data_IF_847295585816
#
_entry.id   IF_847295585816
#
_cell.length_a   1.000
_cell.length_b   1.000
_cell.length_c   1.000
_cell.angle_alpha   90.00
_cell.angle_beta   90.00
_cell.angle_gamma   90.00
#
_symmetry.space_group_name_H-M   'P 1'
#
loop_
_entity.id
_entity.type
_entity.pdbx_description
1 polymer ?
#
# COMPACT_ATOMS: atom_id res chain seq x y z
N UNK A 1 23.16 -20.28 -19.13
CA UNK A 1 24.02 -19.70 -17.86
C UNK A 1 23.10 -20.76 -16.59
N UNK A 2 23.92 -20.94 -15.62
CA UNK A 2 23.42 -21.45 -14.52
C UNK A 2 22.57 -20.43 -13.66
N UNK A 3 21.55 -21.21 -13.51
CA UNK A 3 20.38 -20.47 -12.58
C UNK A 3 20.82 -20.43 -10.95
N UNK A 4 20.59 -19.76 -10.25
CA UNK A 4 20.71 -19.32 -8.93
C UNK A 4 19.86 -20.19 -8.40
N UNK A 5 20.28 -20.46 -6.98
CA UNK A 5 19.18 -21.05 -5.93
C UNK A 5 17.97 -19.50 -5.15
N UNK A 6 17.03 -20.18 -5.46
CA UNK A 6 15.52 -18.98 -5.55
C UNK A 6 15.79 -18.42 -4.36
N UNK A 7 16.20 -19.14 -3.02
CA UNK A 7 16.02 -18.43 -1.72
C UNK A 7 16.62 -17.10 -1.85
N UNK A 8 17.98 -16.99 -2.34
CA UNK A 8 19.12 -15.77 -2.08
C UNK A 8 18.33 -15.06 -3.30
N UNK A 9 17.92 -14.99 -4.46
CA UNK A 9 17.10 -13.84 -5.35
C UNK A 9 15.71 -13.71 -4.65
N UNK A 10 14.90 -14.36 -3.95
CA UNK A 10 14.11 -13.79 -3.44
C UNK A 10 14.52 -12.80 -2.10
N UNK A 11 15.15 -12.95 -1.30
CA UNK A 11 15.22 -12.05 -0.41
C UNK A 11 15.87 -10.42 -0.82
N UNK A 12 17.16 -11.24 -2.05
CA UNK A 12 17.57 -9.96 -2.80
C UNK A 12 16.31 -8.98 -3.58
N UNK A 13 15.54 -9.41 -3.98
CA UNK A 13 14.67 -8.74 -4.34
C UNK A 13 13.81 -8.35 -3.48
N UNK A 14 13.77 -8.84 -2.81
CA UNK A 14 13.23 -8.23 -0.75
C UNK A 14 13.23 -6.71 -1.03
N UNK A 15 14.85 -6.74 -0.92
CA UNK A 15 15.88 -5.69 -0.20
C UNK A 15 15.77 -4.29 -1.48
N UNK A 16 16.26 -5.10 -2.67
CA UNK A 16 15.75 -3.98 -3.86
C UNK A 16 14.07 -3.46 -3.36
N UNK A 17 13.14 -3.91 -3.37
CA UNK A 17 11.99 -3.78 -3.70
C UNK A 17 11.95 -2.48 -2.39
N UNK A 18 12.48 -2.70 -1.06
CA UNK A 18 12.29 -1.93 0.02
C UNK A 18 13.20 -0.63 -0.57
N UNK A 19 14.49 -0.81 -1.16
CA UNK A 19 15.23 0.20 -1.13
C UNK A 19 14.30 1.53 -2.28
N UNK A 20 14.46 0.85 -3.61
CA UNK A 20 13.49 1.49 -4.75
C UNK A 20 12.65 2.09 -3.94
N UNK A 21 11.90 1.38 -3.16
CA UNK A 21 10.20 2.47 -2.99
C UNK A 21 10.73 3.67 -2.26
N UNK A 22 11.42 3.51 -0.81
CA UNK A 22 11.65 4.45 -0.28
C UNK A 22 12.62 5.45 -0.68
N UNK A 23 13.95 5.11 -1.52
CA UNK A 23 14.70 5.82 -2.69
C UNK A 23 13.51 7.33 -3.62
N UNK A 24 12.39 6.50 -3.95
CA UNK A 24 11.70 7.56 -4.20
C UNK A 24 10.95 7.71 -4.01
N UNK A 25 9.80 7.08 -2.92
CA UNK A 25 8.59 7.60 -2.30
C UNK A 25 8.96 8.16 -0.91
N UNK A 26 10.50 8.66 -0.69
CA UNK A 26 10.23 9.76 0.42
C UNK A 26 10.17 11.06 -0.02
N UNK A 27 10.67 11.35 -1.38
CA UNK A 27 10.97 12.71 -1.55
C UNK A 27 9.98 12.78 -2.87
N UNK A 28 8.89 11.92 -3.42
CA UNK A 28 8.25 12.01 -4.83
C UNK A 28 6.63 13.42 -4.45
N UNK A 29 6.24 13.68 -3.16
CA UNK A 29 5.48 14.52 -3.00
C UNK A 29 5.82 15.91 -3.51
N UNK A 30 7.26 16.13 -2.77
CA UNK A 30 8.16 17.43 -3.16
C UNK A 30 8.35 17.61 -4.66
N UNK A 31 8.68 16.70 -5.44
CA UNK A 31 8.86 16.74 -6.92
C UNK A 31 7.35 17.03 -7.09
N UNK A 32 6.51 16.45 -6.91
CA UNK A 32 5.30 16.78 -7.58
C UNK A 32 4.70 17.98 -7.24
N UNK A 33 5.13 18.54 -5.71
CA UNK A 33 4.69 20.31 -5.42
C UNK A 33 5.24 20.99 -6.20
N UNK A 34 6.28 20.83 -5.65
CA UNK A 34 7.34 21.99 -6.18
C UNK A 34 8.00 22.40 -8.00
N UNK A 35 7.94 20.68 -7.87
CA UNK A 35 8.99 21.10 -9.60
C UNK A 35 7.33 20.81 -10.60
N UNK A 36 6.72 19.72 -10.43
CA UNK A 36 5.64 19.65 -11.55
C UNK A 36 4.89 20.66 -11.13
N UNK A 37 4.86 21.22 -9.98
CA UNK A 37 3.40 21.99 -10.00
C UNK A 37 2.31 21.57 -9.48
N UNK A 38 1.87 20.45 -9.05
CA UNK A 38 0.53 19.61 -8.91
C UNK A 38 0.02 20.24 -8.03
N UNK A 39 -1.80 20.55 -8.83
CA UNK A 39 -2.54 21.31 -7.47
C UNK A 39 -2.95 19.72 -6.22
N UNK A 40 -3.95 19.85 -5.77
CA UNK A 40 -4.56 18.84 -4.81
C UNK A 40 -5.15 17.79 -5.56
N UNK A 41 -6.05 18.31 -6.74
CA UNK A 41 -6.80 17.46 -7.11
C UNK A 41 -6.05 16.57 -8.46
N UNK A 42 -4.95 17.12 -8.85
CA UNK A 42 -3.78 16.42 -10.15
C UNK A 42 -2.82 15.62 -8.87
N UNK A 43 -2.73 15.54 -7.48
CA UNK A 43 -1.33 14.66 -6.85
C UNK A 43 -2.63 13.61 -6.63
N UNK A 44 -4.07 13.77 -6.54
CA UNK A 44 -4.76 12.56 -6.16
C UNK A 44 -5.43 11.67 -7.22
N UNK A 45 -5.43 12.88 -8.49
CA UNK A 45 -6.07 11.89 -9.91
C UNK A 45 -4.33 11.23 -10.34
N UNK A 46 -3.05 11.05 -10.16
CA UNK A 46 -2.18 10.53 -9.88
C UNK A 46 -2.01 9.35 -9.45
N UNK A 47 -2.58 9.08 -8.49
CA UNK A 47 -3.05 7.92 -7.37
C UNK A 47 -4.37 7.23 -7.79
N UNK A 48 -5.43 8.04 -8.15
CA UNK A 48 -6.53 7.37 -9.21
C UNK A 48 -5.98 6.69 -9.84
N UNK A 49 -4.60 7.27 -11.06
CA UNK A 49 -4.86 6.68 -12.16
C UNK A 49 -3.87 5.29 -11.97
N UNK A 50 -3.39 4.89 -10.89
CA UNK A 50 -2.23 3.32 -10.48
C UNK A 50 -3.57 2.67 -9.51
N UNK A 51 -4.46 3.05 -8.59
CA UNK A 51 -5.42 2.07 -8.50
C UNK A 51 -6.68 1.78 -9.57
N UNK A 52 -6.80 2.36 -10.75
CA UNK A 52 -7.27 1.86 -11.73
C UNK A 52 -6.24 1.01 -12.34
N UNK A 53 -5.27 1.29 -12.41
CA UNK A 53 -4.90 0.05 -13.55
C UNK A 53 -4.29 -1.16 -12.94
N UNK A 54 -4.49 -0.96 -11.04
CA UNK A 54 -4.55 -2.13 -10.29
C UNK A 54 -5.94 -2.89 -10.62
N UNK A 55 -6.44 -1.98 -10.33
CA UNK A 55 -8.38 -2.50 -10.50
C UNK A 55 -8.26 -3.79 -11.40
N UNK A 56 -8.01 -2.85 -12.60
CA UNK A 56 -8.23 -3.22 -14.01
C UNK A 56 -7.52 -4.75 -14.30
N UNK A 57 -5.86 -4.74 -14.04
CA UNK A 57 -5.17 -5.50 -14.25
C UNK A 57 -4.93 -6.43 -13.55
N UNK A 58 -5.40 -6.68 -12.32
CA UNK A 58 -4.61 -7.44 -11.26
C UNK A 58 -5.45 -9.02 -11.42
N UNK A 59 -6.50 -9.39 -12.13
CA UNK A 59 -6.96 -10.30 -12.44
C UNK A 59 -6.48 -11.21 -13.97
N UNK A 60 -6.30 -9.87 -14.94
CA UNK A 60 -5.65 -10.49 -16.28
C UNK A 60 -4.10 -11.05 -15.93
N UNK A 61 -3.26 -10.23 -15.12
CA UNK A 61 -1.57 -10.47 -14.84
C UNK A 61 -1.47 -11.68 -13.85
N UNK A 62 -2.27 -12.16 -12.91
CA UNK A 62 -2.58 -13.17 -12.10
C UNK A 62 -2.79 -14.51 -13.31
N UNK A 63 -4.04 -14.70 -14.36
CA UNK A 63 -4.24 -15.38 -15.19
C UNK A 63 -2.65 -15.58 -16.24
N UNK A 64 -1.76 -14.70 -16.11
CA UNK A 64 -0.79 -14.86 -17.20
C UNK A 64 0.56 -15.46 -16.56
N UNK A 65 0.28 -15.45 -14.47
CA UNK A 65 1.36 -15.52 -14.33
C UNK A 65 1.12 -17.12 -13.70
N UNK A 66 -0.46 -17.79 -13.66
CA UNK A 66 -0.70 -18.93 -13.17
C UNK A 66 -0.44 -19.82 -14.56
N UNK A 67 -0.95 -19.31 -15.83
CA UNK A 67 -0.76 -20.23 -17.35
C UNK A 67 0.20 -19.99 -17.64
N UNK A 68 1.31 -18.98 -18.26
CA UNK A 68 2.12 -18.97 -18.84
C UNK A 68 3.69 -19.36 -17.95
N UNK A 69 3.81 -18.20 -16.59
CA UNK A 69 5.20 -18.18 -15.87
C UNK A 69 4.96 -17.28 -15.31
N UNK A 70 5.77 -17.80 -13.45
CA UNK A 70 5.33 -16.66 -12.75
C UNK A 70 6.80 -16.05 -12.83
N UNK A 71 7.52 -16.34 -13.11
CA UNK A 71 9.06 -15.96 -13.53
C UNK A 71 8.71 -14.85 -14.90
N UNK A 72 8.26 -15.33 -15.65
CA UNK A 72 7.64 -14.17 -16.48
C UNK A 72 6.64 -12.73 -16.50
N UNK A 73 5.86 -13.37 -15.43
CA UNK A 73 4.84 -12.55 -14.76
C UNK A 73 6.13 -11.37 -13.84
N UNK A 74 6.89 -12.35 -13.13
CA UNK A 74 8.12 -11.27 -12.13
C UNK A 74 8.73 -10.09 -13.19
N UNK A 75 9.47 -10.45 -13.95
CA UNK A 75 10.05 -10.21 -14.79
C UNK A 75 9.45 -8.32 -15.31
N UNK A 76 8.29 -9.00 -16.02
CA UNK A 76 7.40 -8.13 -16.80
C UNK A 76 7.23 -6.62 -16.06
N UNK A 77 6.62 -7.20 -14.52
CA UNK A 77 6.79 -6.16 -13.56
C UNK A 77 7.38 -5.44 -12.93
N UNK A 78 8.63 -6.03 -13.06
CA UNK A 78 9.82 -5.19 -12.53
C UNK A 78 10.47 -3.96 -13.65
N UNK A 79 10.11 -4.63 -14.78
CA UNK A 79 10.41 -3.62 -16.24
C UNK A 79 9.82 -2.55 -16.44
N UNK A 80 8.56 -2.76 -16.11
CA UNK A 80 7.30 -1.82 -16.50
C UNK A 80 7.74 -1.28 -15.09
N UNK A 81 7.97 -1.24 -13.82
CA UNK A 81 7.74 -0.43 -13.24
C UNK A 81 9.03 0.41 -12.82
N UNK A 82 9.96 -0.17 -13.81
CA UNK A 82 11.53 0.64 -13.40
C UNK A 82 11.40 1.69 -14.73
N UNK A 83 10.81 0.72 -15.89
CA UNK A 83 10.35 2.23 -16.85
C UNK A 83 9.48 3.40 -16.47
N UNK A 84 8.64 3.27 -15.83
CA UNK A 84 7.82 3.91 -15.33
C UNK A 84 7.99 4.99 -14.04
N UNK A 85 8.83 4.36 -13.09
CA UNK A 85 9.77 5.37 -12.50
C UNK A 85 10.84 6.40 -13.65
N UNK A 86 11.37 5.92 -13.94
CA UNK A 86 11.82 6.37 -15.35
C UNK A 86 11.26 7.77 -16.08
N UNK A 87 10.26 6.96 -16.75
CA UNK A 87 9.07 7.72 -17.51
C UNK A 87 9.11 9.61 -16.31
N UNK A 88 8.30 8.92 -15.20
CA UNK A 88 8.58 10.59 -14.08
C UNK A 88 9.72 11.12 -13.81
N UNK A 89 10.76 10.51 -13.73
CA UNK A 89 11.86 11.27 -13.76
C UNK A 89 12.41 12.16 -14.73
N UNK A 90 12.02 12.05 -16.18
CA UNK A 90 12.50 12.68 -17.52
C UNK A 90 12.02 13.70 -17.27
N UNK A 91 10.51 14.39 -16.91
CA UNK A 91 10.45 15.87 -17.33
C UNK A 91 9.04 15.87 -16.63
N UNK A 92 9.38 16.95 -16.21
CA UNK A 92 8.59 17.82 -14.67
C UNK A 92 6.79 17.81 -15.20
N UNK A 93 6.30 16.84 -15.86
CA UNK A 93 5.06 16.69 -16.52
C UNK A 93 3.79 15.98 -16.41
N UNK A 94 2.97 16.97 -15.35
CA UNK A 94 1.78 16.23 -14.71
C UNK A 94 1.06 14.71 -15.75
N UNK A 95 1.42 14.65 -17.03
CA UNK A 95 1.04 13.75 -18.10
C UNK A 95 1.58 12.34 -18.07
N UNK A 96 2.75 13.24 -17.57
CA UNK A 96 4.21 12.15 -17.54
C UNK A 96 3.96 10.75 -16.06
N UNK A 97 3.51 12.52 -14.93
CA UNK A 97 3.42 11.24 -13.49
C UNK A 97 1.99 10.50 -13.72
N UNK A 98 0.84 11.36 -14.01
CA UNK A 98 -0.32 10.61 -14.63
C UNK A 98 0.06 8.45 -15.58
N UNK A 99 0.73 8.82 -16.32
CA UNK A 99 1.47 8.01 -17.21
C UNK A 99 2.15 6.75 -16.17
N UNK A 100 3.26 7.37 -15.73
CA UNK A 100 4.18 6.60 -14.54
C UNK A 100 3.52 6.20 -13.84
N UNK A 101 2.51 6.56 -13.02
CA UNK A 101 1.29 5.94 -12.12
C UNK A 101 0.60 4.98 -12.30
N UNK A 102 0.02 4.79 -14.05
CA UNK A 102 -0.63 3.69 -14.38
C UNK A 102 0.36 2.94 -14.76
N UNK A 103 1.26 2.92 -15.31
CA UNK A 103 2.14 1.91 -15.34
C UNK A 103 2.78 1.36 -14.35
N UNK A 104 3.19 2.43 -13.11
CA UNK A 104 3.34 1.20 -11.75
C UNK A 104 2.50 0.53 -11.53
N UNK A 105 0.92 1.12 -11.23
CA UNK A 105 0.15 -0.12 -11.08
C UNK A 105 -0.16 -1.25 -11.85
N UNK A 106 -0.40 -1.24 -13.07
CA UNK A 106 0.28 -1.81 -14.44
C UNK A 106 1.46 -3.09 -13.91
N UNK A 107 2.55 -2.45 -13.45
CA UNK A 107 3.34 -3.12 -13.44
C UNK A 107 3.56 -4.07 -12.09
N UNK A 108 3.05 -3.63 -10.82
CA UNK A 108 2.69 -4.28 -9.31
C UNK A 108 1.68 -5.28 -9.73
N UNK A 109 0.62 -5.15 -10.57
CA UNK A 109 0.13 -6.17 -10.64
C UNK A 109 0.45 -7.93 -11.13
N UNK A 110 1.89 -7.58 -12.25
CA UNK A 110 2.29 -8.49 -12.22
C UNK A 110 3.71 -9.14 -11.32
N UNK A 111 3.95 -8.26 -10.59
CA UNK A 111 4.63 -8.96 -9.25
C UNK A 111 3.66 -9.45 -7.57
N UNK A 112 2.65 -8.53 -7.82
CA UNK A 112 1.71 -8.71 -6.16
C UNK A 112 1.75 -10.30 -5.80
N UNK A 113 1.21 -11.83 -6.89
CA UNK A 113 0.66 -12.76 -6.11
C UNK A 113 1.83 -13.52 -6.95
N UNK A 114 2.30 -13.26 -8.49
CA UNK A 114 3.09 -13.73 -8.78
C UNK A 114 4.47 -14.90 -8.45
N UNK A 115 5.25 -13.31 -7.58
CA UNK A 115 6.45 -13.32 -6.64
C UNK A 115 6.51 -14.29 -5.49
N UNK A 116 5.23 -13.98 -4.76
CA UNK A 116 4.99 -15.03 -3.77
C UNK A 116 4.59 -16.01 -3.89
N UNK A 117 3.71 -16.57 -4.85
CA UNK A 117 3.45 -17.85 -5.55
C UNK A 117 5.02 -18.45 -6.11
N UNK A 118 5.69 -17.66 -6.58
CA UNK A 118 6.39 -18.16 -7.51
C UNK A 118 7.89 -19.48 -6.42
N UNK A 119 8.03 -18.16 -5.25
CA UNK A 119 9.11 -18.77 -4.10
C UNK A 119 8.34 -19.80 -3.53
N UNK A 120 6.95 -19.86 -2.95
CA UNK A 120 6.16 -21.54 -2.53
C UNK A 120 6.28 -22.56 -3.65
N UNK A 121 6.30 -22.50 -4.41
CA UNK A 121 6.91 -23.11 -5.48
C UNK A 121 8.33 -23.66 -5.40
N UNK A 122 9.26 -23.29 -5.51
CA UNK A 122 10.31 -23.29 -5.61
C UNK A 122 10.81 -24.08 -4.04
N UNK A 123 10.44 -23.29 -3.12
CA UNK A 123 11.26 -23.91 -1.51
C UNK A 123 9.66 -24.90 -1.30
N UNK A 124 8.65 -24.94 -1.49
CA UNK A 124 7.46 -25.48 -0.80
C UNK A 124 7.40 -24.58 0.56
N UNK A 125 5.42 -25.06 0.88
CA UNK A 125 4.57 -24.54 1.68
C UNK A 125 5.35 -24.25 2.98
N UNK A 126 5.89 -25.75 3.45
CA UNK A 126 6.18 -25.83 4.75
C UNK A 126 7.90 -24.79 5.22
N UNK A 127 8.64 -24.45 4.10
CA UNK A 127 9.50 -23.40 3.99
C UNK A 127 9.77 -22.37 3.73
N UNK A 128 8.42 -21.55 3.35
CA UNK A 128 8.15 -20.26 2.75
C UNK A 128 8.17 -19.80 3.98
N UNK A 129 7.28 -19.91 4.87
CA UNK A 129 6.67 -19.16 5.85
C UNK A 129 8.35 -18.27 6.49
N UNK A 130 9.36 -18.85 6.97
CA UNK A 130 10.34 -18.20 7.44
C UNK A 130 11.08 -17.45 5.96
N UNK A 131 10.97 -17.70 4.86
CA UNK A 131 11.73 -16.65 3.86
C UNK A 131 10.76 -15.55 3.97
N UNK A 132 9.38 -15.74 3.60
CA UNK A 132 8.41 -14.17 4.27
C UNK A 132 8.72 -13.61 5.41
N UNK A 133 9.32 -14.24 6.54
CA UNK A 133 9.42 -13.49 7.45
C UNK A 133 10.81 -12.80 7.27
N UNK A 134 11.84 -13.32 6.90
CA UNK A 134 13.47 -12.34 6.39
C UNK A 134 13.08 -12.17 5.00
N UNK A 135 12.46 -12.13 4.25
CA UNK A 135 12.07 -11.41 3.09
C UNK A 135 11.68 -9.37 3.34
N UNK A 136 10.71 -9.89 4.48
CA UNK A 136 10.17 -8.62 4.94
C UNK A 136 11.27 -7.91 5.78
N UNK A 137 12.36 -8.30 6.62
CA UNK A 137 13.03 -7.49 7.29
C UNK A 137 13.93 -7.09 6.46
N UNK A 138 14.72 -7.41 4.84
CA UNK A 138 15.28 -7.38 4.40
C UNK A 138 14.35 -6.12 3.38
N UNK A 139 13.37 -6.35 3.30
CA UNK A 139 12.44 -5.15 2.76
C UNK A 139 12.94 -3.70 3.70
N UNK A 140 12.25 -3.65 4.91
CA UNK A 140 12.74 -3.00 6.01
C UNK A 140 14.21 -2.84 5.74
N UNK A 141 15.03 -3.48 5.90
CA UNK A 141 16.32 -2.95 5.61
C UNK A 141 16.78 -1.86 4.24
N UNK A 142 16.26 -2.51 2.69
CA UNK A 142 16.56 -1.99 1.78
C UNK A 142 15.47 -0.80 1.91
N UNK A 143 14.55 -0.49 2.91
CA UNK A 143 13.20 0.51 3.13
C UNK A 143 14.37 1.93 3.70
N UNK A 144 15.25 1.79 4.68
CA UNK A 144 15.99 2.25 5.72
C UNK A 144 17.20 2.34 4.83
N UNK A 145 17.61 1.75 4.05
CA UNK A 145 18.83 2.43 2.89
C UNK A 145 18.31 2.89 2.11
N UNK A 146 17.28 3.03 1.13
CA UNK A 146 16.54 4.02 0.31
C UNK A 146 16.59 5.17 0.82
N UNK A 147 16.03 5.58 2.10
CA UNK A 147 15.71 6.58 2.50
C UNK A 147 16.97 7.63 2.44
N UNK A 148 17.83 7.71 3.02
CA UNK A 148 19.00 8.23 2.77
C UNK A 148 19.59 8.60 1.88
N UNK A 149 19.36 7.98 0.80
CA UNK A 149 20.44 8.10 -0.72
C UNK A 149 18.83 8.77 -1.22
N UNK A 150 17.90 8.81 -1.23
CA UNK A 150 16.62 9.14 -2.18
C UNK A 150 16.99 11.01 -1.53
N UNK A 151 17.19 11.30 -0.38
CA UNK A 151 17.56 12.51 0.59
C UNK A 151 18.32 13.18 -0.29
N UNK A 152 19.53 12.35 -0.39
CA UNK A 152 20.96 12.84 -0.93
C UNK A 152 20.78 13.26 -2.24
N UNK A 153 20.29 12.41 -2.93
CA UNK A 153 19.51 12.31 -4.20
C UNK A 153 18.89 13.69 -4.87
N UNK A 154 18.00 13.81 -4.10
CA UNK A 154 17.08 14.99 -3.86
C UNK A 154 17.59 16.54 -3.06
N UNK A 155 18.50 16.54 -2.71
CA UNK A 155 18.96 17.37 -2.65
C UNK A 155 19.81 18.16 -3.47
N UNK A 156 20.13 17.11 -4.35
CA UNK A 156 20.90 17.40 -5.86
C UNK A 156 20.26 17.55 -6.84
N UNK A 157 18.91 16.66 -7.30
CA UNK A 157 17.88 17.19 -8.23
C UNK A 157 16.73 15.94 -7.42
N UNK A 158 15.55 16.88 -7.85
CA UNK A 158 14.50 15.99 -7.26
C UNK A 158 13.86 14.90 -8.55
N UNK A 159 14.23 15.02 -9.60
CA UNK A 159 13.98 14.37 -10.42
C UNK A 159 15.13 12.54 -10.41
N UNK A 160 16.40 12.78 -9.97
CA UNK A 160 17.80 11.51 -9.76
C UNK A 160 16.67 10.32 -8.81
N UNK A 161 16.39 10.91 -7.72
CA UNK A 161 15.42 9.55 -6.81
C UNK A 161 14.89 8.77 -8.45
N UNK A 162 14.27 9.42 -9.32
CA UNK A 162 12.66 8.25 -10.17
C UNK A 162 14.05 7.45 -11.13
N UNK A 163 14.70 8.88 -11.35
CA UNK A 163 15.72 8.04 -12.84
C UNK A 163 16.61 6.96 -12.12
N UNK A 164 17.10 7.05 -10.77
CA UNK A 164 18.28 5.71 -10.36
C UNK A 164 17.26 4.43 -9.65
N UNK A 165 16.13 5.24 -9.30
CA UNK A 165 15.20 4.08 -8.74
C UNK A 165 14.78 3.35 -10.14
N UNK A 166 14.55 3.71 -11.02
CA UNK A 166 14.00 3.05 -12.20
C UNK A 166 15.28 2.33 -13.06
N UNK A 167 16.44 2.74 -13.23
CA UNK A 167 17.49 1.93 -13.55
C UNK A 167 17.72 1.07 -12.44
N UNK A 168 17.47 1.31 -11.53
CA UNK A 168 17.98 -0.15 -10.33
C UNK A 168 16.81 -0.98 -10.73
N UNK A 169 15.88 -1.09 -10.83
CA UNK A 169 14.40 -1.68 -11.09
C UNK A 169 14.70 -2.35 -12.28
N UNK A 170 14.81 -1.52 -13.45
CA UNK A 170 15.25 -1.99 -14.95
C UNK A 170 16.49 -3.17 -14.75
N UNK A 171 17.77 -2.56 -14.13
CA UNK A 171 18.95 -3.49 -14.59
C UNK A 171 18.48 -5.02 -13.16
N UNK A 172 17.79 -4.70 -12.03
CA UNK A 172 17.63 -5.65 -11.41
C UNK A 172 16.60 -6.94 -12.31
N UNK A 173 15.44 -6.50 -13.01
CA UNK A 173 14.98 -7.92 -13.89
C UNK A 173 15.61 -7.84 -15.10
N UNK A 174 17.18 -7.13 -15.39
CA UNK A 174 17.98 -8.23 -15.54
C UNK A 174 18.20 -9.10 -15.45
N UNK A 175 18.81 -8.95 -14.02
CA UNK A 175 19.57 -10.14 -13.24
C UNK A 175 18.78 -11.20 -13.50
N UNK A 176 17.19 -10.78 -12.71
CA UNK A 176 16.03 -11.65 -12.73
C UNK A 176 16.17 -12.66 -14.10
N UNK A 177 15.74 -11.59 -14.71
CA UNK A 177 16.04 -12.89 -16.16
C UNK A 177 16.78 -13.65 -16.61
N UNK A 178 18.00 -13.05 -16.29
CA UNK A 178 19.67 -13.97 -16.42
C UNK A 178 19.52 -15.18 -15.36
N UNK A 179 18.92 -15.09 -14.09
CA UNK A 179 19.49 -15.83 -12.95
C UNK A 179 18.09 -16.67 -12.07
N UNK A 180 17.30 -15.90 -12.19
CA UNK A 180 15.77 -16.52 -11.68
C UNK A 180 15.63 -17.70 -11.90
N UNK A 181 15.71 -19.09 -11.04
CA UNK A 181 14.98 -20.08 -11.71
C UNK A 181 13.32 -19.90 -11.31
N UNK A 182 12.82 -21.00 -12.57
CA UNK A 182 11.36 -21.54 -12.10
C UNK A 182 11.35 -23.13 -12.72
N UNK A 183 11.70 -23.91 -11.32
CA UNK A 183 11.87 -25.40 -11.72
C UNK A 183 10.47 -25.90 -10.89
N UNK A 184 9.82 -25.50 -10.12
CA UNK A 184 8.87 -25.87 -9.02
C UNK A 184 7.25 -25.59 -9.91
N UNK A 185 7.42 -24.33 -11.35
CA UNK A 185 6.31 -23.87 -11.31
C UNK A 185 5.52 -25.17 -12.40
N UNK A 186 4.34 -25.50 -12.39
CA UNK A 186 3.49 -26.21 -13.12
C UNK A 186 2.67 -25.69 -13.86
N UNK A 187 2.16 -25.16 -15.01
CA UNK A 187 1.21 -24.46 -15.33
C UNK A 187 -0.19 -25.05 -15.37
N UNK A 188 -0.74 -24.55 -15.04
CA UNK A 188 -2.79 -24.95 -14.76
C UNK A 188 -3.26 -25.87 -16.03
N UNK A 189 -3.31 -26.95 -16.16
CA UNK A 189 -3.62 -27.66 -17.42
C UNK A 189 -4.75 -26.83 -18.41
N UNK A 190 -4.78 -27.32 -19.50
CA UNK A 190 -6.25 -26.48 -20.41
C UNK A 190 -7.65 -26.66 -20.08
N UNK A 191 -7.58 -27.55 -19.68
CA UNK A 191 -9.00 -28.17 -19.06
C UNK A 191 -9.38 -27.21 -17.68
N UNK A 192 -8.52 -27.14 -16.77
CA UNK A 192 -8.96 -26.35 -15.48
C UNK A 192 -8.55 -24.68 -15.74
N UNK A 193 -8.25 -24.01 -16.58
CA UNK A 193 -8.18 -22.96 -16.87
C UNK A 193 -9.55 -22.10 -16.80
N UNK A 194 -9.57 -21.23 -15.67
CA UNK A 194 -10.32 -20.46 -15.56
C UNK A 194 -10.91 -19.47 -15.76
N UNK A 195 -11.76 -19.44 -16.96
CA UNK A 195 -11.85 -18.00 -17.89
C UNK A 195 -12.99 -17.06 -17.04
N UNK A 196 -12.82 -16.25 -17.77
CA UNK A 196 -13.75 -14.47 -17.17
C UNK A 196 -15.12 -15.17 -16.81
N UNK A 197 -15.84 -16.16 -17.06
CA UNK A 197 -17.14 -16.72 -16.50
C UNK A 197 -16.91 -17.32 -15.28
N UNK A 198 -15.82 -18.02 -14.61
CA UNK A 198 -15.31 -18.77 -13.91
C UNK A 198 -15.29 -17.33 -12.71
N UNK A 199 -14.76 -16.84 -12.91
CA UNK A 199 -14.14 -15.06 -12.28
C UNK A 199 -15.03 -14.38 -11.29
N UNK A 200 -15.97 -14.31 -12.97
CA UNK A 200 -17.56 -13.42 -12.31
C UNK A 200 -18.37 -14.94 -11.80
N UNK A 201 -18.19 -15.99 -11.76
CA UNK A 201 -18.78 -16.82 -11.07
C UNK A 201 -18.83 -17.06 -9.48
N UNK A 202 -17.37 -16.73 -9.11
CA UNK A 202 -16.79 -16.49 -8.04
C UNK A 202 -17.17 -15.52 -7.25
N UNK A 203 -16.87 -14.25 -7.98
CA UNK A 203 -17.51 -12.96 -7.51
C UNK A 203 -18.95 -12.92 -6.98
N UNK A 204 -19.73 -13.51 -7.99
CA UNK A 204 -21.47 -13.67 -7.37
C UNK A 204 -21.24 -14.24 -6.41
N UNK A 205 -20.69 -15.08 -6.36
CA UNK A 205 -21.09 -16.18 -5.07
C UNK A 205 -20.48 -15.57 -3.68
N UNK A 206 -19.14 -14.63 -4.39
CA UNK A 206 -18.70 -13.53 -3.19
C UNK A 206 -19.82 -13.01 -2.67
N UNK A 207 -20.15 -12.62 -3.25
CA UNK A 207 -21.34 -11.52 -3.26
C UNK A 207 -22.68 -11.70 -2.45
N UNK A 208 -22.71 -12.77 -3.16
CA UNK A 208 -24.28 -13.55 -2.20
C UNK A 208 -23.94 -13.74 -0.73
N UNK A 209 -22.25 -14.65 -0.43
CA UNK A 209 -22.04 -14.62 0.75
C UNK A 209 -22.50 -13.62 1.66
N UNK A 210 -21.65 -12.89 0.68
CA UNK A 210 -21.27 -11.03 2.20
C UNK A 210 -22.86 -10.47 2.13
N UNK A 211 -24.20 -10.37 1.16
CA UNK A 211 -24.94 -9.74 1.46
C UNK A 211 -25.84 -10.65 2.35
N UNK A 212 -25.91 -11.97 2.79
CA UNK A 212 -26.47 -13.07 3.88
C UNK A 212 -25.81 -13.30 4.76
N UNK A 213 -24.37 -12.29 5.21
CA UNK A 213 -24.09 -12.17 6.85
C UNK A 213 -24.29 -10.54 6.68
N UNK A 214 -25.00 -10.43 8.01
CA UNK A 214 -24.56 -8.61 8.30
C UNK A 214 -23.64 -8.12 9.06
N UNK A 215 -22.88 -9.44 9.12
CA UNK A 215 -21.28 -9.09 9.77
C UNK A 215 -20.59 -8.72 8.83
N UNK A 216 -20.47 -9.58 7.81
CA UNK A 216 -19.76 -9.42 6.51
C UNK A 216 -19.78 -8.09 5.82
N UNK A 217 -21.34 -8.09 5.50
CA UNK A 217 -21.81 -6.49 5.03
C UNK A 217 -21.92 -5.68 5.68
N UNK A 218 -21.05 -5.44 7.08
CA UNK A 218 -21.19 -4.56 7.98
C UNK A 218 -19.18 -4.17 7.40
N UNK A 219 -18.61 -5.23 7.58
CA UNK A 219 -17.66 -5.36 7.22
C UNK A 219 -16.61 -4.48 5.78
N UNK A 220 -17.80 -5.15 4.73
CA UNK A 220 -17.39 -4.63 3.35
C UNK A 220 -17.82 -2.90 3.18
N UNK A 221 -18.28 -2.18 4.06
CA UNK A 221 -19.07 -1.05 4.37
C UNK A 221 -17.68 -0.35 5.17
N UNK A 222 -16.97 -0.94 6.02
CA UNK A 222 -15.66 -0.34 6.71
C UNK A 222 -14.50 -0.33 5.28
N UNK A 223 -14.52 -1.42 4.83
CA UNK A 223 -13.27 -1.57 3.42
C UNK A 223 -13.67 -0.58 2.59
N UNK A 224 -15.29 0.14 2.41
CA UNK A 224 -16.00 0.79 1.44
C UNK A 224 -15.21 2.41 2.22
N UNK A 225 -15.34 2.13 3.28
CA UNK A 225 -15.17 3.91 3.96
C UNK A 225 -13.62 4.16 4.21
N UNK A 226 -12.96 2.93 4.26
CA UNK A 226 -11.11 2.77 4.45
C UNK A 226 -11.08 3.49 2.60
N UNK A 227 -11.44 2.71 2.02
CA UNK A 227 -10.83 3.29 0.87
C UNK A 227 -11.16 4.88 0.33
N UNK A 228 -12.78 5.33 0.63
CA UNK A 228 -13.17 6.52 0.30
C UNK A 228 -11.78 7.27 1.00
N UNK A 229 -11.25 7.29 2.08
CA UNK A 229 -10.63 7.95 2.70
C UNK A 229 -9.37 8.01 2.47
N UNK A 230 -8.97 6.93 2.08
CA UNK A 230 -7.39 6.90 2.11
C UNK A 230 -6.15 7.40 1.14
N UNK A 231 -6.97 7.70 -0.41
CA UNK A 231 -6.24 7.95 -1.06
C UNK A 231 -5.78 9.65 -0.79
N UNK A 232 -7.26 10.41 -0.32
CA UNK A 232 -6.82 12.02 -0.26
C UNK A 232 -5.72 11.80 1.19
N UNK A 233 -5.54 11.10 2.04
CA UNK A 233 -5.03 11.08 3.13
C UNK A 233 -3.40 10.96 2.68
N UNK A 234 -3.30 9.69 1.73
CA UNK A 234 -1.62 9.27 1.75
C UNK A 234 -0.80 10.33 0.08
N UNK A 235 -1.96 11.49 -0.42
CA UNK A 235 -1.55 12.30 -1.58
C UNK A 235 -1.21 13.67 -0.74
N UNK A 236 -2.45 13.90 -0.17
CA UNK A 236 -2.85 15.07 0.13
C UNK A 236 -1.86 15.66 1.65
N UNK A 237 -2.00 14.99 2.95
CA UNK A 237 -1.40 15.18 4.17
C UNK A 237 0.19 15.75 4.07
N UNK A 238 0.70 14.83 2.81
CA UNK A 238 2.60 15.64 2.83
C UNK A 238 2.26 16.99 2.13
N UNK A 239 1.79 17.07 1.84
CA UNK A 239 1.38 18.22 0.56
C UNK A 239 0.95 19.73 1.22
N UNK A 240 -0.36 19.13 1.97
CA UNK A 240 -0.68 20.08 2.97
C UNK A 240 0.52 20.57 4.23
N UNK A 241 1.03 19.63 4.71
CA UNK A 241 2.28 20.29 5.20
C UNK A 241 3.47 21.23 4.60
N UNK A 242 3.72 21.12 3.29
CA UNK A 242 4.37 21.69 2.97
C UNK A 242 4.14 23.32 2.29
N UNK A 243 2.51 23.24 2.25
CA UNK A 243 1.60 24.76 1.76
C UNK A 243 1.75 25.19 3.17
N UNK A 244 1.36 25.15 4.34
CA UNK A 244 1.41 25.64 5.47
C UNK A 244 2.24 26.07 6.29
N UNK A 245 3.55 25.17 6.34
CA UNK A 245 4.47 24.89 7.63
C UNK A 245 5.76 25.44 6.68
N UNK A 246 5.86 26.60 7.48
CA UNK A 246 7.63 26.66 7.47
C UNK A 246 8.72 25.66 8.31
N UNK A 247 9.64 25.01 7.25
CA UNK A 247 10.24 23.98 8.01
C UNK A 247 11.23 24.63 9.17
N UNK A 248 10.65 24.32 10.21
CA UNK A 248 11.99 24.23 11.34
C UNK A 248 13.59 23.77 11.24
N UNK A 249 14.17 24.59 11.79
CA UNK A 249 15.64 23.88 12.13
C UNK A 249 15.34 23.30 13.05
N UNK A 250 16.43 22.02 13.71
CA UNK A 250 16.82 21.41 14.59
C UNK A 250 18.25 21.53 15.23
N UNK A 251 18.56 21.75 16.15
CA UNK A 251 19.44 22.11 17.06
C UNK A 251 20.05 23.37 16.20
N UNK A 252 19.79 23.70 15.34
CA UNK A 252 20.69 24.76 14.90
C UNK A 252 20.75 24.31 13.20
N UNK A 253 21.03 23.39 12.54
CA UNK A 253 20.83 23.33 11.90
C UNK A 253 19.42 23.50 10.70
N UNK A 254 19.96 24.44 9.60
CA UNK A 254 18.72 24.62 8.80
C UNK A 254 18.50 23.47 8.16
N UNK A 255 17.23 22.70 8.27
CA UNK A 255 16.88 21.33 7.65
C UNK A 255 16.09 21.72 6.52
N UNK A 256 15.68 21.44 5.38
CA UNK A 256 15.02 21.68 4.15
C UNK A 256 13.65 20.86 4.23
N UNK A 257 12.68 20.81 3.70
CA UNK A 257 11.51 19.97 3.32
C UNK A 257 11.96 18.87 3.24
N UNK A 258 13.21 18.36 2.28
CA UNK A 258 13.53 17.05 1.93
C UNK A 258 13.97 15.98 3.17
N UNK A 259 15.36 16.88 3.89
CA UNK A 259 15.40 16.10 5.22
C UNK A 259 14.58 15.96 6.08
N UNK A 260 13.76 16.48 6.07
CA UNK A 260 12.56 16.37 7.29
C UNK A 260 11.98 16.01 6.64
N UNK A 261 11.38 15.23 5.30
CA UNK A 261 10.37 13.69 4.93
C UNK A 261 11.78 12.34 4.35
N UNK A 262 12.46 12.84 4.89
CA UNK A 262 13.67 11.43 5.33
C UNK A 262 13.62 11.19 6.67
N UNK A 263 13.51 12.26 7.90
CA UNK A 263 13.01 12.16 8.83
C UNK A 263 11.65 11.46 9.84
N UNK A 264 10.81 11.63 8.78
CA UNK A 264 9.11 11.58 8.92
C UNK A 264 8.98 10.28 8.58
N UNK A 265 9.96 10.04 7.27
CA UNK A 265 9.24 8.57 6.49
C UNK A 265 10.91 7.35 7.65
N UNK A 266 11.57 7.58 7.93
CA UNK A 266 12.40 7.31 9.76
C UNK A 266 11.44 6.72 10.24
N UNK A 267 11.01 7.99 10.99
CA UNK A 267 10.46 7.79 12.08
C UNK A 267 8.66 6.94 11.89
N UNK A 268 8.43 7.18 10.51
CA UNK A 268 7.33 5.89 10.32
C UNK A 268 7.45 4.85 10.37
N UNK A 269 8.82 4.16 9.88
CA UNK A 269 9.34 2.73 10.01
C UNK A 269 9.28 2.38 11.30
N UNK A 270 9.93 3.36 12.14
CA UNK A 270 10.37 3.52 13.86
C UNK A 270 9.32 2.95 14.83
N UNK A 271 8.20 3.58 14.48
CA UNK A 271 7.12 3.79 15.41
C UNK A 271 6.08 2.86 14.39
N UNK A 272 6.32 2.41 13.77
CA UNK A 272 5.14 1.26 13.10
C UNK A 272 5.61 0.11 13.33
N UNK A 273 7.27 -0.21 13.58
CA UNK A 273 7.72 -1.68 14.28
C UNK A 273 7.00 -1.44 15.55
N UNK A 274 7.11 -0.47 16.39
CA UNK A 274 7.06 -0.52 17.77
C UNK A 274 5.52 -0.19 18.22
N UNK A 275 4.84 0.34 17.39
CA UNK A 275 3.19 0.05 17.67
C UNK A 275 2.65 -1.85 17.05
N UNK A 276 3.23 -1.90 16.36
CA UNK A 276 3.13 -3.60 15.99
C UNK A 276 3.57 -4.59 16.93
N UNK A 277 4.62 -4.00 17.73
CA UNK A 277 5.26 -5.30 18.98
C UNK A 277 4.32 -5.14 20.37
N UNK A 278 3.56 -3.91 20.35
CA UNK A 278 3.26 -3.19 21.33
C UNK A 278 1.20 -3.65 21.30
N UNK A 279 0.88 -3.74 20.17
CA UNK A 279 0.19 -4.58 19.91
C UNK A 279 -0.11 -5.68 19.91
N UNK A 280 0.82 -6.96 19.35
CA UNK A 280 1.24 -8.14 19.87
C UNK A 280 1.26 -8.59 21.46
N UNK A 281 1.52 -7.42 22.05
CA UNK A 281 1.75 -7.82 23.31
C UNK A 281 0.31 -7.09 24.16
N UNK A 282 -0.27 -6.57 23.67
CA UNK A 282 -1.53 -5.92 24.05
C UNK A 282 -3.05 -6.50 23.96
N UNK A 283 -3.10 -7.19 22.54
CA UNK A 283 -4.38 -7.63 22.09
C UNK A 283 -4.23 -9.39 22.18
N UNK A 284 -5.11 -9.62 22.82
CA UNK A 284 -5.18 -11.33 22.64
C UNK A 284 -5.68 -11.85 21.44
N UNK A 285 -4.97 -12.05 20.49
CA UNK A 285 -5.41 -12.09 19.05
C UNK A 285 -6.31 -13.44 19.36
N UNK A 286 -6.40 -14.63 20.11
CA UNK A 286 -7.16 -15.43 20.38
C UNK A 286 -8.47 -14.85 20.43
N UNK A 287 -8.57 -13.54 21.05
CA UNK A 287 -10.33 -13.55 21.39
C UNK A 287 -10.81 -12.47 20.22
N UNK A 288 -11.42 -12.75 19.11
CA UNK A 288 -12.06 -11.92 18.43
C UNK A 288 -12.68 -10.48 18.92
N UNK A 289 -13.03 -10.68 19.97
CA UNK A 289 -14.08 -9.57 20.62
C UNK A 289 -12.49 -8.42 20.97
N UNK A 290 -11.36 -9.01 21.85
CA UNK A 290 -10.61 -7.73 21.64
C UNK A 290 -9.91 -7.79 20.41
N UNK A 291 -9.97 -8.24 19.42
CA UNK A 291 -9.22 -7.93 18.38
C UNK A 291 -10.72 -6.47 17.40
N UNK A 292 -11.34 -6.43 18.12
CA UNK A 292 -12.34 -5.80 17.53
C UNK A 292 -12.61 -4.72 18.50
N UNK A 293 -12.28 -4.54 19.51
CA UNK A 293 -11.95 -3.28 20.26
C UNK A 293 -10.78 -2.34 20.19
N UNK A 294 -9.81 -3.56 19.67
CA UNK A 294 -8.37 -2.49 19.16
C UNK A 294 -8.97 -2.20 17.84
N UNK A 295 -9.27 -2.94 17.21
CA UNK A 295 -9.68 -2.11 15.65
C UNK A 295 -10.86 -0.91 15.74
N UNK A 296 -11.78 -1.02 16.33
CA UNK A 296 -12.23 0.25 17.21
C UNK A 296 -11.68 1.57 17.86
N UNK A 297 -10.77 1.48 18.89
CA UNK A 297 -9.73 2.51 19.24
C UNK A 297 -8.74 2.90 17.93
N UNK A 298 -7.91 1.82 16.84
CA UNK A 298 -7.59 2.27 16.21
C UNK A 298 -7.84 3.47 14.96
N UNK A 299 -9.00 2.68 15.00
CA UNK A 299 -10.17 3.50 13.46
C UNK A 299 -10.33 5.15 14.47
N UNK A 300 -10.82 4.94 15.67
CA UNK A 300 -11.12 6.07 16.33
C UNK A 300 -9.99 7.08 16.34
N UNK A 301 -8.42 6.64 16.78
CA UNK A 301 -7.45 7.11 16.85
C UNK A 301 -7.46 7.85 15.59
N UNK A 302 -7.33 7.22 14.16
CA UNK A 302 -6.98 7.45 13.09
C UNK A 302 -7.85 8.55 13.22
N UNK A 303 -9.45 8.64 12.96
CA UNK A 303 -10.17 9.82 12.66
C UNK A 303 -9.88 11.02 13.33
N UNK A 304 -9.40 11.21 14.64
CA UNK A 304 -8.84 12.34 15.32
C UNK A 304 -7.71 12.72 15.13
N UNK A 305 -6.52 11.93 14.65
CA UNK A 305 -5.61 12.07 14.20
C UNK A 305 -5.66 12.93 12.74
N UNK A 306 -6.37 12.48 11.70
CA UNK A 306 -6.43 13.78 10.38
C UNK A 306 -7.30 14.40 10.72
N UNK A 307 -7.89 14.48 11.86
CA UNK A 307 -8.85 15.86 11.96
C UNK A 307 -7.85 16.69 12.78
N UNK A 308 -7.15 16.45 13.63
CA UNK A 308 -6.50 17.31 14.54
C UNK A 308 -4.95 17.80 13.68
N UNK A 309 -4.78 17.08 12.59
CA UNK A 309 -3.68 17.03 11.36
C UNK A 309 -3.90 18.33 10.67
N UNK A 310 -5.52 18.30 9.99
CA UNK A 310 -6.11 19.10 9.54
C UNK A 310 -6.06 20.69 10.37
N UNK A 311 -6.09 20.53 11.60
CA UNK A 311 -6.31 21.87 11.84
C UNK A 311 -5.76 22.57 12.55
N UNK A 312 -4.54 21.64 12.98
CA UNK A 312 -3.11 22.40 13.44
C UNK A 312 -2.36 22.93 13.04
N UNK A 313 -2.13 24.57 13.48
CA UNK A 313 -1.60 25.60 13.25
C UNK A 313 -0.15 25.13 14.08
N UNK A 314 0.25 24.37 14.52
CA UNK A 314 1.72 24.05 15.05
C UNK A 314 2.63 22.68 14.13
N UNK A 315 3.50 23.48 13.59
CA UNK A 315 3.93 21.50 12.97
C UNK A 315 4.47 21.07 13.85
N UNK A 316 5.42 20.81 15.13
CA UNK A 316 5.79 19.79 15.84
C UNK A 316 4.64 18.55 16.23
N UNK A 317 3.06 19.56 15.95
CA UNK A 317 1.99 18.56 16.54
C UNK A 317 1.15 18.11 15.46
N UNK A 318 1.79 18.51 14.00
CA UNK A 318 1.15 18.09 12.65
C UNK A 318 2.05 16.91 13.00
N UNK A 319 3.40 16.94 12.50
CA UNK A 319 4.63 15.71 12.47
C UNK A 319 3.86 14.97 13.62
N UNK A 320 3.99 15.42 15.09
CA UNK A 320 3.57 14.25 16.28
C UNK A 320 2.43 13.42 15.72
N UNK A 321 1.40 14.03 15.06
CA UNK A 321 -0.06 13.56 14.89
C UNK A 321 -0.07 11.97 13.60
N UNK A 322 0.62 12.84 12.55
CA UNK A 322 0.93 11.90 11.22
C UNK A 322 2.23 10.97 11.68
N UNK A 323 2.93 10.77 12.29
CA UNK A 323 3.78 10.16 12.86
C UNK A 323 2.53 8.76 13.61
N UNK A 324 2.09 9.33 14.58
CA UNK A 324 1.15 8.85 15.10
C UNK A 324 0.04 7.67 14.47
N UNK A 325 -0.85 8.33 13.41
CA UNK A 325 -1.51 8.03 12.35
C UNK A 325 -0.74 6.78 11.68
N UNK A 326 -0.12 7.16 11.18
CA UNK A 326 0.69 5.93 10.01
C UNK A 326 0.78 5.10 11.24
N UNK A 327 1.87 4.72 12.77
CA UNK A 327 2.05 3.75 13.52
C UNK A 327 0.73 3.12 13.87
N UNK A 328 -0.44 3.84 13.95
CA UNK A 328 -1.89 3.26 14.68
C UNK A 328 -2.26 2.44 13.26
N UNK A 329 -2.36 3.36 11.91
CA UNK A 329 -2.62 2.33 10.96
C UNK A 329 -1.70 1.10 10.24
N UNK A 330 -0.71 1.10 10.59
CA UNK A 330 0.03 -0.11 10.32
C UNK A 330 0.03 -1.15 11.33
N UNK A 331 -1.09 -1.03 12.25
CA UNK A 331 -1.63 -2.57 13.18
C UNK A 331 -2.92 -2.85 12.66
N UNK A 332 -3.72 -1.83 12.05
CA UNK A 332 -4.89 -2.06 11.57
C UNK A 332 -4.93 -3.19 10.40
N UNK A 333 -4.19 -3.89 9.31
CA UNK A 333 -4.23 -4.84 8.60
C UNK A 333 -4.02 -5.90 9.25
N UNK A 334 -2.98 -5.99 10.55
CA UNK A 334 -2.67 -7.72 10.69
C UNK A 334 -4.23 -7.96 11.48
N UNK A 335 -4.49 -7.08 12.70
CA UNK A 335 -5.49 -7.16 13.53
C UNK A 335 -6.55 -7.54 12.40
N UNK A 336 -6.99 -7.01 11.29
CA UNK A 336 -8.20 -7.18 10.57
C UNK A 336 -8.02 -8.43 9.72
N UNK A 337 -6.90 -8.80 9.13
CA UNK A 337 -6.99 -10.73 9.07
C UNK A 337 -7.07 -11.57 9.96
N UNK A 338 -6.24 -11.62 11.62
CA UNK A 338 -6.60 -12.43 12.66
C UNK A 338 -7.78 -12.75 12.61
N UNK A 339 -9.04 -11.55 12.53
CA UNK A 339 -10.13 -11.50 13.05
C UNK A 339 -11.07 -12.02 11.88
N UNK A 340 -10.68 -12.09 10.16
CA UNK A 340 -11.39 -12.36 9.24
C UNK A 340 -11.19 -13.53 9.50
N UNK A 341 -10.07 -14.21 9.79
CA UNK A 341 -9.36 -15.62 10.19
C UNK A 341 -9.95 -16.69 11.01
N UNK A 342 -10.84 -15.40 11.86
CA UNK A 342 -11.83 -16.67 12.96
C UNK A 342 -13.00 -16.90 11.80
N UNK A 343 -13.53 -15.61 11.85
CA UNK A 343 -15.15 -15.51 11.60
C UNK A 343 -15.23 -16.46 10.15
N UNK A 344 -14.01 -16.82 9.19
CA UNK A 344 -14.60 -17.22 8.02
C UNK A 344 -14.04 -18.48 7.78
N UNK A 345 -15.08 -19.53 6.98
CA UNK A 345 -14.01 -20.65 6.74
C UNK A 345 -13.21 -20.93 5.47
N UNK A 346 -12.32 -21.48 5.39
CA UNK A 346 -10.94 -21.51 4.71
C UNK A 346 -11.43 -21.23 2.81
N UNK A 347 -12.56 -22.15 2.88
CA UNK A 347 -12.98 -21.91 1.39
C UNK A 347 -13.53 -20.73 0.64
N UNK A 348 -13.89 -19.54 1.59
CA UNK A 348 -14.85 -18.56 0.93
C UNK A 348 -14.06 -17.47 1.68
N UNK A 349 -12.87 -17.70 2.58
CA UNK A 349 -11.89 -16.87 2.69
C UNK A 349 -11.38 -15.58 2.02
N UNK A 350 -10.67 -16.37 1.03
CA UNK A 350 -10.03 -15.61 -0.50
C UNK A 350 -10.98 -14.56 -1.27
N UNK A 351 -12.25 -15.59 -1.17
CA UNK A 351 -13.51 -14.58 -1.95
C UNK A 351 -13.54 -13.53 -1.09
N UNK A 352 -13.95 -13.68 0.49
CA UNK A 352 -14.18 -12.53 1.15
C UNK A 352 -13.06 -11.41 1.47
N UNK A 353 -11.87 -11.66 1.39
CA UNK A 353 -10.73 -11.04 1.54
C UNK A 353 -10.42 -9.76 0.12
N UNK A 354 -10.55 -11.13 -1.38
CA UNK A 354 -10.58 -10.17 -2.14
C UNK A 354 -11.87 -9.08 -2.84
N UNK A 355 -13.20 -9.52 -2.37
CA UNK A 355 -14.34 -8.62 -2.12
C UNK A 355 -13.80 -7.19 -1.42
N UNK A 356 -12.88 -7.39 -0.15
CA UNK A 356 -12.75 -6.57 0.46
C UNK A 356 -11.83 -5.14 0.22
N UNK A 357 -10.81 -6.09 -0.44
CA UNK A 357 -9.82 -5.09 -1.37
C UNK A 357 -10.04 -4.53 -2.80
N UNK A 358 -11.21 -5.37 -3.12
CA UNK A 358 -12.22 -4.45 -4.32
C UNK A 358 -13.22 -3.27 -3.77
N UNK A 359 -13.73 -3.43 -3.12
CA UNK A 359 -14.38 -2.27 -2.15
C UNK A 359 -13.05 -0.95 -1.59
N UNK A 360 -12.68 -1.50 -1.43
CA UNK A 360 -11.49 -0.35 -0.60
C UNK A 360 -10.72 0.65 -2.10
N UNK A 361 -10.56 -0.58 -3.30
CA UNK A 361 -10.47 0.03 -4.35
C UNK A 361 -11.17 1.03 -5.06
N UNK A 362 -12.30 0.40 -5.00
CA UNK A 362 -13.44 1.44 -5.54
C UNK A 362 -13.81 2.44 -4.66
N UNK A 363 -13.42 2.70 -3.61
CA UNK A 363 -13.51 3.60 -2.57
C UNK A 363 -12.01 4.45 -2.79
N UNK A 364 -11.03 4.25 -3.07
CA UNK A 364 -9.95 4.91 -3.69
C UNK A 364 -10.03 5.83 -4.90
N UNK A 365 -10.64 4.75 -5.84
CA UNK A 365 -11.28 5.47 -7.31
C UNK A 365 -12.27 6.42 -7.40
N UNK A 366 -13.60 6.32 -6.38
CA UNK A 366 -14.05 7.16 -6.20
C UNK A 366 -14.38 8.27 -5.00
N UNK A 367 -13.29 7.99 -4.35
CA UNK A 367 -13.61 9.43 -2.65
C UNK A 367 -12.36 9.92 -3.36
N UNK A 368 -11.79 9.82 -3.78
CA UNK A 368 -9.88 9.98 -4.53
C UNK A 368 -10.67 11.33 -5.12
N UNK A 369 -10.87 11.29 -6.50
CA UNK A 369 -10.77 12.85 -7.16
C UNK A 369 -11.67 13.77 -6.66
N UNK A 370 -12.76 13.33 -5.62
CA UNK A 370 -13.83 13.73 -4.72
C UNK A 370 -13.80 14.62 -3.70
N UNK A 371 -12.41 14.23 -2.98
CA UNK A 371 -11.50 14.94 -2.13
C UNK A 371 -10.61 15.71 -2.38
N UNK A 372 -10.08 15.51 -3.76
CA UNK A 372 -8.91 16.33 -4.50
C UNK A 372 -9.88 17.42 -5.14
N UNK A 373 -10.79 17.48 -5.51
CA UNK A 373 -11.32 18.20 -6.57
C UNK A 373 -12.05 19.42 -4.58
N UNK A 374 -12.29 18.43 -3.64
CA UNK A 374 -12.45 19.65 -2.64
C UNK A 374 -11.16 20.85 -1.90
N UNK A 375 -10.22 20.00 -2.60
CA UNK A 375 -8.43 20.63 -2.34
C UNK A 375 -8.25 21.32 -2.80
N UNK A 376 -8.32 21.17 -4.37
CA UNK A 376 -8.56 21.97 -5.08
C UNK A 376 -9.43 23.21 -5.26
N UNK A 377 -10.95 23.19 -4.87
CA UNK A 377 -11.89 24.40 -4.96
C UNK A 377 -11.77 25.36 -3.57
N UNK A 378 -11.39 24.45 -2.37
CA UNK A 378 -11.82 25.27 -1.01
C UNK A 378 -10.31 25.14 -1.05
N UNK A 379 -9.95 23.85 0.56
CA UNK A 379 -8.28 23.83 0.55
C UNK A 379 -7.78 22.43 0.95
N UNK A 380 -6.62 22.05 0.53
CA UNK A 380 -5.94 20.59 1.26
C UNK A 380 -6.47 20.47 2.81
N UNK A 381 -6.88 21.37 3.69
CA UNK A 381 -7.11 21.50 4.75
C UNK A 381 -8.38 20.95 5.14
N UNK A 382 -9.64 21.41 3.73
CA UNK A 382 -10.93 21.06 4.03
C UNK A 382 -11.12 19.67 3.54
N UNK A 383 -10.23 19.26 2.09
CA UNK A 383 -10.33 17.53 1.98
C UNK A 383 -9.55 16.90 3.17
N UNK A 384 -8.91 17.43 4.06
CA UNK A 384 -8.27 16.27 5.38
C UNK A 384 -9.49 16.02 6.23
N UNK A 385 -10.13 17.36 6.63
CA UNK A 385 -11.64 17.37 7.35
C UNK A 385 -12.26 16.54 6.96
N UNK A 386 -12.72 16.54 5.57
CA UNK A 386 -13.68 15.60 4.66
C UNK A 386 -12.91 14.09 4.86
N UNK A 387 -12.26 13.62 4.59
CA UNK A 387 -11.43 12.51 4.67
C UNK A 387 -11.67 11.79 5.85
N UNK A 388 -11.45 12.72 7.16
CA UNK A 388 -12.00 12.26 8.54
C UNK A 388 -12.88 12.00 8.86
N UNK A 389 -13.93 12.61 8.26
CA UNK A 389 -15.54 12.48 8.67
C UNK A 389 -15.88 11.54 7.56
N UNK A 390 -15.69 11.39 6.50
CA UNK A 390 -15.44 10.07 5.63
C UNK A 390 -14.82 8.50 6.39
N UNK A 391 -14.26 8.76 7.24
CA UNK A 391 -13.23 7.65 8.11
C UNK A 391 -14.35 7.44 9.29
N UNK A 392 -14.76 8.14 9.53
CA UNK A 392 -15.24 7.93 11.31
C UNK A 392 -16.55 7.24 11.74
N UNK A 393 -17.11 6.70 10.47
CA UNK A 393 -18.39 5.12 10.53
C UNK A 393 -17.59 4.10 10.79
N UNK A 394 -16.39 4.02 10.50
CA UNK A 394 -15.72 2.74 10.74
C UNK A 394 -15.49 2.08 11.96
N UNK A 395 -15.26 3.30 13.44
CA UNK A 395 -15.31 2.69 14.60
C UNK A 395 -16.74 2.51 14.87
N UNK A 396 -17.60 3.02 15.07
CA UNK A 396 -19.14 2.56 14.90
C UNK A 396 -19.72 1.09 14.57
N UNK A 397 -19.06 0.99 13.02
CA UNK A 397 -19.09 0.10 12.60
C UNK A 397 -18.51 -1.05 12.82
N UNK A 398 -17.23 -1.55 13.70
CA UNK A 398 -16.70 -2.29 14.02
C UNK A 398 -17.16 -2.56 15.31
N UNK A 399 -18.10 -0.89 16.22
CA UNK A 399 -18.71 -1.17 17.62
C UNK A 399 -20.11 -2.43 17.34
N UNK A 400 -20.72 -2.57 15.84
CA UNK A 400 -21.63 -2.87 15.27
C UNK A 400 -21.35 -4.59 15.21
N UNK A 401 -20.14 -4.81 14.80
CA UNK A 401 -19.83 -5.99 14.34
C UNK A 401 -19.43 -6.95 15.72
N UNK A 402 -18.57 -6.26 16.91
CA UNK A 402 -18.76 -6.69 18.61
C UNK A 402 -20.09 -7.46 18.68
N UNK A 403 -21.36 -6.50 18.58
CA UNK A 403 -22.74 -6.26 19.07
C UNK A 403 -23.24 -7.92 18.44
N UNK A 404 -22.85 -7.87 17.04
CA UNK A 404 -22.96 -8.89 15.90
C UNK A 404 -22.92 -10.21 16.42
N UNK A 405 -21.53 -10.53 16.69
CA UNK A 405 -20.64 -11.62 16.89
C UNK A 405 -20.82 -12.54 18.56
N UNK A 406 -21.12 -11.29 18.93
CA UNK A 406 -22.02 -11.37 20.64
C UNK A 406 -23.11 -12.17 20.56
N UNK A 407 -24.19 -12.17 19.64
CA UNK A 407 -25.42 -12.80 19.26
C UNK A 407 -24.90 -14.42 18.74
N UNK A 408 -24.39 -14.12 18.21
CA UNK A 408 -24.64 -15.77 17.18
C UNK A 408 -23.61 -16.94 18.51
N UNK A 409 -22.87 -16.30 19.40
CA UNK A 409 -22.08 -16.91 20.38
C UNK A 409 -23.63 -17.29 21.40
N UNK A 410 -24.50 -16.45 21.52
CA UNK A 410 -26.07 -16.94 23.28
C UNK A 410 -26.74 -17.47 22.53
#
# INVERSE_FOLDING_TARGET
MKKLNAPPVYLLAMFIAGLTTKLVFTTHIIYRVQLVGMDALQLVLAGTALEIAVFLFEVPTGIVADIYSRRLSTLLGFFITGIALGIEGLAPLFSLVVLSQALLGFGFTFISGAFSAWITDEVGVRRVGELFLRGRQLTLLGSLAGIPIGVMLAESALALPFILGGLIRVTFGIFLFLFMPETGFTPIPKAARTGWKTVFVTFSEGVAVVRKSSLLLTFALIALFVGLYSEAWDRLAQAHLLEIFVFPAIGGLELDPIAWFGLLNTAFIVFSLASNEIAKRLVDTARSQRILRALESVYATMVLAIFIFAVSGSFYLSIAVMILFDAVRSVSFPLTEAWLNQQIKSNVRATVLSMAGQLDAFGEIAGGPALGAVGRWFSTQTALIMSALILSPAAPLYRRIQRLSGKEKA
#
